data_IF_736887549563
#
_entry.id   IF_736887549563
#
_cell.length_a   1.000
_cell.length_b   1.000
_cell.length_c   1.000
_cell.angle_alpha   90.00
_cell.angle_beta   90.00
_cell.angle_gamma   90.00
#
_symmetry.space_group_name_H-M   'P 1'
#
loop_
_entity.id
_entity.type
_entity.pdbx_description
1 polymer ?
#
# COMPACT_ATOMS: atom_id res chain seq x y z
N UNK A 1 23.47 45.03 -24.20
CA UNK A 1 24.15 43.84 -24.61
C UNK A 1 23.48 42.86 -23.93
N UNK A 2 22.43 42.23 -23.82
CA UNK A 2 22.33 41.06 -22.82
C UNK A 2 22.73 40.02 -23.75
N UNK A 3 23.26 39.12 -23.95
CA UNK A 3 23.35 37.89 -24.57
C UNK A 3 22.95 36.65 -23.65
N UNK A 4 21.79 36.17 -23.73
CA UNK A 4 21.35 35.02 -23.01
C UNK A 4 21.34 34.04 -24.02
N UNK A 5 22.76 33.17 -23.60
CA UNK A 5 22.40 32.11 -24.43
C UNK A 5 21.72 30.70 -24.31
N UNK A 6 20.76 30.68 -25.00
CA UNK A 6 20.09 30.27 -24.91
C UNK A 6 20.25 27.97 -25.24
N UNK A 7 20.73 27.30 -24.49
CA UNK A 7 21.62 26.55 -24.66
C UNK A 7 20.25 25.66 -24.06
N UNK A 8 19.02 25.24 -24.90
CA UNK A 8 18.22 24.20 -24.26
C UNK A 8 18.48 22.68 -24.87
N UNK A 9 19.23 22.66 -24.74
CA UNK A 9 19.62 20.76 -24.68
C UNK A 9 18.42 20.37 -24.03
N UNK A 10 17.83 19.05 -24.98
CA UNK A 10 16.55 18.70 -24.36
C UNK A 10 16.90 17.62 -22.79
N UNK A 11 17.07 18.04 -21.80
CA UNK A 11 17.28 17.29 -20.34
C UNK A 11 16.47 15.59 -21.16
N UNK A 12 17.43 14.54 -21.87
CA UNK A 12 16.84 13.22 -21.99
C UNK A 12 16.90 12.83 -20.27
N UNK A 13 15.29 12.18 -19.89
CA UNK A 13 15.29 11.74 -18.70
C UNK A 13 15.96 10.40 -18.65
N UNK A 14 16.62 9.96 -17.47
CA UNK A 14 17.26 9.43 -17.18
C UNK A 14 16.54 7.77 -17.62
N UNK A 15 16.51 6.96 -18.65
CA UNK A 15 16.40 5.95 -18.64
C UNK A 15 16.14 5.17 -17.42
N UNK A 16 15.74 5.10 -16.90
CA UNK A 16 15.65 4.10 -15.21
C UNK A 16 15.09 2.81 -15.70
N UNK A 17 16.46 2.27 -15.74
CA UNK A 17 16.24 0.74 -15.77
C UNK A 17 15.75 0.34 -14.33
N UNK A 18 14.41 0.26 -14.07
CA UNK A 18 14.28 -1.06 -12.94
C UNK A 18 14.73 -1.88 -13.09
N UNK A 19 15.98 -2.73 -12.86
CA UNK A 19 16.66 -3.92 -12.98
C UNK A 19 15.64 -4.26 -11.37
N UNK A 20 14.88 -5.32 -12.15
CA UNK A 20 13.72 -5.89 -11.26
C UNK A 20 14.44 -7.03 -10.34
N UNK A 21 15.36 -6.42 -9.88
CA UNK A 21 15.98 -7.76 -8.60
C UNK A 21 15.12 -6.42 -7.17
N UNK A 22 14.38 -6.88 -6.84
CA UNK A 22 13.49 -6.16 -5.21
C UNK A 22 14.73 -6.22 -4.67
N UNK A 23 14.89 -5.39 -3.92
CA UNK A 23 15.84 -4.95 -2.64
C UNK A 23 15.78 -5.33 -1.52
N UNK A 24 16.01 -6.51 -1.38
CA UNK A 24 15.73 -7.43 -0.16
C UNK A 24 14.32 -8.28 -0.35
N UNK A 25 14.44 -9.11 -1.17
CA UNK A 25 13.17 -10.07 -0.90
C UNK A 25 13.66 -10.56 0.10
N UNK A 26 12.89 -10.47 1.48
CA UNK A 26 12.93 -11.57 2.83
C UNK A 26 12.46 -12.70 1.84
N UNK A 27 12.93 -13.48 2.28
CA UNK A 27 12.81 -14.84 1.34
C UNK A 27 11.52 -15.70 2.55
N UNK A 28 10.20 -15.03 1.95
CA UNK A 28 9.35 -15.47 2.72
C UNK A 28 9.45 -16.70 2.69
N UNK A 29 10.52 -18.10 2.21
CA UNK A 29 10.51 -19.29 2.74
C UNK A 29 11.05 -19.45 3.97
N UNK A 30 11.32 -18.46 5.14
CA UNK A 30 12.33 -18.15 6.40
C UNK A 30 11.42 -17.92 7.46
N UNK A 31 10.18 -17.54 7.48
CA UNK A 31 9.14 -17.18 8.34
C UNK A 31 8.40 -18.02 8.75
N UNK A 32 7.66 -17.76 10.29
CA UNK A 32 6.68 -18.70 10.59
C UNK A 32 5.56 -18.74 9.87
N UNK A 33 5.26 -17.15 8.98
CA UNK A 33 3.84 -17.18 8.23
C UNK A 33 4.61 -17.16 6.75
N UNK A 34 5.35 -18.20 6.63
CA UNK A 34 5.42 -18.10 4.67
C UNK A 34 4.51 -19.08 4.48
N UNK A 35 4.21 -18.63 3.16
CA UNK A 35 3.25 -19.08 2.30
C UNK A 35 1.80 -18.51 2.74
N UNK A 36 1.82 -18.18 3.57
CA UNK A 36 0.16 -17.10 3.76
C UNK A 36 0.20 -15.42 2.98
N UNK A 37 -0.81 -15.56 2.24
CA UNK A 37 -0.75 -13.70 1.68
C UNK A 37 -1.93 -13.39 2.11
N UNK A 38 -1.81 -12.20 2.88
CA UNK A 38 -2.40 -11.25 3.07
C UNK A 38 -3.12 -9.70 2.33
N UNK A 39 -3.95 -9.61 1.97
CA UNK A 39 -4.25 -8.16 1.36
C UNK A 39 -5.08 -7.33 2.60
N UNK A 40 -4.29 -6.25 1.81
CA UNK A 40 -4.22 -4.90 3.24
C UNK A 40 -4.95 -3.94 3.16
N UNK A 41 -5.93 -3.43 3.38
CA UNK A 41 -6.19 -1.77 3.31
C UNK A 41 -6.12 -1.16 4.30
N UNK A 42 -4.98 -0.86 4.89
CA UNK A 42 -4.39 -0.43 6.13
C UNK A 42 -4.10 0.65 6.03
N UNK A 43 -4.26 1.90 6.48
CA UNK A 43 -3.64 3.35 6.51
C UNK A 43 -3.09 3.77 8.00
N UNK A 44 -2.09 4.54 8.32
CA UNK A 44 -1.75 5.35 8.91
C UNK A 44 -0.94 4.39 10.06
N UNK A 45 -1.27 3.90 11.40
CA UNK A 45 -0.56 3.13 12.39
C UNK A 45 -0.35 2.03 12.58
N UNK A 46 -1.94 1.99 13.02
CA UNK A 46 -2.08 0.32 14.05
C UNK A 46 -2.34 -0.51 13.21
N UNK A 47 -2.93 -0.77 12.04
CA UNK A 47 -3.48 -1.16 11.31
C UNK A 47 -2.08 -1.76 9.72
N UNK A 48 -1.51 -0.72 9.60
CA UNK A 48 0.02 -0.48 9.04
C UNK A 48 0.99 -1.51 9.32
N UNK A 49 1.00 -0.90 10.85
CA UNK A 49 2.24 -1.53 11.62
C UNK A 49 1.91 -2.97 11.65
N UNK A 50 1.07 -3.56 12.33
CA UNK A 50 0.06 -5.00 12.77
C UNK A 50 0.33 -5.95 11.16
N UNK A 51 0.23 -5.35 10.40
CA UNK A 51 0.50 -5.74 8.96
C UNK A 51 1.50 -6.14 8.48
N UNK A 52 2.66 -4.85 8.60
CA UNK A 52 4.34 -4.89 8.43
C UNK A 52 4.86 -6.41 9.28
N UNK A 53 4.58 -6.47 10.90
CA UNK A 53 5.16 -7.85 11.86
C UNK A 53 4.66 -8.73 10.77
N UNK A 54 3.22 -8.83 10.78
CA UNK A 54 3.11 -9.91 9.52
C UNK A 54 3.94 -10.24 8.34
N UNK A 55 4.54 -9.38 7.72
CA UNK A 55 4.94 -9.38 6.72
C UNK A 55 6.91 -9.78 7.00
N UNK A 56 6.94 -8.73 8.06
CA UNK A 56 8.80 -9.80 8.78
C UNK A 56 8.46 -11.02 9.52
N UNK A 57 7.21 -11.67 9.44
CA UNK A 57 7.18 -12.66 9.87
C UNK A 57 7.36 -13.90 8.33
N UNK A 58 7.28 -13.12 7.65
CA UNK A 58 7.81 -14.48 6.43
C UNK A 58 5.83 -14.31 5.53
N UNK A 59 4.91 -13.71 5.77
CA UNK A 59 3.61 -13.62 4.71
C UNK A 59 3.99 -12.65 4.04
N UNK A 60 3.27 -12.93 2.68
CA UNK A 60 3.00 -12.41 1.73
C UNK A 60 2.04 -11.33 1.90
N UNK A 61 2.58 -9.96 2.29
CA UNK A 61 1.55 -8.84 2.61
C UNK A 61 1.50 -7.67 0.88
N UNK A 62 -0.24 -7.68 0.82
CA UNK A 62 -0.24 -7.44 -0.43
C UNK A 62 -1.21 -5.95 0.01
N UNK A 63 -0.41 -4.67 0.28
CA UNK A 63 -0.93 -3.45 0.39
C UNK A 63 -1.90 -3.09 -0.67
N UNK A 64 -3.54 -2.42 -0.74
CA UNK A 64 -4.19 -2.15 -1.33
C UNK A 64 -4.15 -0.57 -1.18
N UNK A 65 -3.76 0.69 -2.14
CA UNK A 65 -4.23 1.80 -2.04
C UNK A 65 -5.04 2.20 -3.38
N UNK A 66 -5.53 3.56 -3.25
CA UNK A 66 -6.24 4.20 -4.38
C UNK A 66 -5.47 5.38 -4.51
N UNK A 67 -5.01 5.70 -5.69
CA UNK A 67 -3.84 7.11 -5.74
C UNK A 67 -4.82 8.51 -5.47
N UNK A 68 -6.13 8.42 -5.73
CA UNK A 68 -6.88 9.33 -5.79
C UNK A 68 -6.84 10.02 -3.73
N UNK A 69 -6.56 8.93 -2.97
CA UNK A 69 -6.62 9.20 -1.88
C UNK A 69 -5.80 8.29 -1.01
N UNK A 70 -4.22 8.47 -1.10
CA UNK A 70 -3.20 7.94 -0.44
C UNK A 70 -3.26 7.95 1.20
N UNK A 71 -2.79 6.73 1.53
CA UNK A 71 -2.12 7.31 2.78
C UNK A 71 -1.91 8.92 3.22
N UNK A 72 -2.44 8.76 3.91
CA UNK A 72 -1.73 10.07 4.91
C UNK A 72 -0.19 10.25 5.56
N UNK A 73 -0.02 9.61 5.49
CA UNK A 73 1.49 9.01 6.10
C UNK A 73 2.97 9.09 5.24
N UNK A 74 2.32 9.02 3.93
CA UNK A 74 3.13 9.10 2.38
C UNK A 74 3.34 10.35 2.06
N UNK A 75 2.23 11.24 2.87
CA UNK A 75 2.20 12.85 2.08
C UNK A 75 1.43 13.11 1.01
N UNK A 76 1.26 14.06 0.57
CA UNK A 76 0.41 14.72 -1.18
C UNK A 76 1.60 14.09 -2.06
N UNK A 77 0.64 13.39 -2.80
CA UNK A 77 1.16 13.21 -4.12
C UNK A 77 1.76 14.45 -4.86
N UNK A 78 0.92 15.91 -4.54
CA UNK A 78 1.51 17.26 -5.07
C UNK A 78 2.38 17.60 -3.94
N UNK A 79 2.93 17.46 -2.89
CA UNK A 79 3.11 17.94 -1.36
C UNK A 79 4.67 17.91 -1.33
N UNK A 80 5.67 18.89 -1.40
CA UNK A 80 6.99 19.01 -0.98
C UNK A 80 7.01 18.80 0.44
N UNK A 81 7.71 17.08 0.27
CA UNK A 81 8.33 16.46 1.38
C UNK A 81 9.85 17.57 1.76
N UNK A 82 9.61 17.93 2.95
CA UNK A 82 10.29 18.82 3.76
C UNK A 82 11.58 18.25 2.86
N UNK A 83 12.80 18.87 2.23
CA UNK A 83 14.18 18.36 1.73
C UNK A 83 15.17 17.51 2.92
N UNK A 84 14.80 17.79 4.24
CA UNK A 84 15.52 16.94 5.57
C UNK A 84 14.74 15.66 5.46
N UNK A 85 13.81 15.39 4.91
CA UNK A 85 12.77 14.00 5.24
C UNK A 85 13.18 13.28 3.87
N UNK A 86 13.46 13.67 2.91
CA UNK A 86 13.80 13.28 1.77
C UNK A 86 15.04 12.49 1.82
N UNK A 87 15.08 11.07 1.42
CA UNK A 87 15.86 10.88 1.12
C UNK A 87 16.79 11.27 -0.19
N UNK A 88 18.25 11.42 -0.37
CA UNK A 88 19.07 12.17 -0.79
C UNK A 88 18.49 12.39 -2.67
N UNK A 89 18.09 11.52 -3.27
CA UNK A 89 17.98 10.96 -4.45
C UNK A 89 16.07 12.20 -4.21
N UNK A 90 16.17 13.12 -4.62
CA UNK A 90 15.13 13.64 -4.95
C UNK A 90 14.16 12.88 -6.46
N UNK A 91 13.12 12.42 -5.22
CA UNK A 91 13.06 11.26 -5.92
C UNK A 91 11.93 11.38 -7.01
N UNK A 92 12.13 10.56 -8.59
CA UNK A 92 11.13 10.79 -9.11
C UNK A 92 9.56 10.41 -8.71
N UNK A 93 9.15 10.05 -7.41
CA UNK A 93 8.20 9.40 -6.32
C UNK A 93 8.36 10.06 -4.83
N UNK A 94 8.10 11.21 -5.01
CA UNK A 94 8.30 11.99 -3.56
C UNK A 94 7.39 11.21 -2.72
N UNK A 95 6.17 10.58 -3.17
CA UNK A 95 4.94 9.87 -2.20
C UNK A 95 6.05 8.63 -1.82
N UNK A 96 6.56 8.12 -2.28
CA UNK A 96 7.50 7.29 -1.55
C UNK A 96 8.59 7.58 -0.10
N UNK A 97 8.63 8.75 -0.23
CA UNK A 97 10.20 9.22 0.29
C UNK A 97 9.86 9.70 1.63
N UNK A 98 8.41 9.34 2.46
CA UNK A 98 7.84 9.77 3.67
C UNK A 98 8.18 8.70 4.36
N UNK A 99 9.00 9.24 5.74
CA UNK A 99 10.09 8.18 6.73
C UNK A 99 8.88 8.19 7.19
N UNK A 100 7.60 8.17 7.88
CA UNK A 100 6.74 7.40 8.97
C UNK A 100 5.96 6.04 7.79
N UNK A 101 5.43 6.98 6.60
CA UNK A 101 4.80 5.54 5.60
C UNK A 101 6.09 4.34 5.82
N UNK A 102 7.16 4.16 5.17
CA UNK A 102 7.86 3.55 5.41
C UNK A 102 8.41 2.39 6.48
N UNK A 103 8.42 3.54 7.52
CA UNK A 103 8.47 2.82 9.03
C UNK A 103 7.43 1.78 9.29
N UNK A 104 6.53 1.87 8.96
CA UNK A 104 5.57 0.55 9.18
C UNK A 104 5.09 -0.21 7.90
N UNK A 105 6.11 -0.08 6.89
CA UNK A 105 5.61 -0.67 5.74
C UNK A 105 6.48 -1.71 5.05
N UNK A 106 7.00 -1.71 5.78
CA UNK A 106 8.55 -2.42 5.52
C UNK A 106 8.02 -3.58 5.46
N UNK A 107 8.79 -4.50 3.64
CA UNK A 107 8.31 -6.07 3.73
C UNK A 107 7.03 -6.02 3.41
N UNK A 108 5.62 -4.79 2.78
CA UNK A 108 4.94 -5.21 2.15
C UNK A 108 5.08 -5.30 0.41
N UNK A 109 4.48 -5.30 -0.46
CA UNK A 109 3.98 -5.13 -1.77
C UNK A 109 2.95 -3.89 -1.72
N UNK A 110 2.60 -3.24 -2.56
CA UNK A 110 1.68 -2.17 -2.99
C UNK A 110 0.85 -2.42 -4.32
N UNK A 111 -0.16 -2.41 -4.38
CA UNK A 111 -0.79 -2.11 -5.40
C UNK A 111 -1.89 -1.12 -5.25
N UNK A 112 -2.20 -0.56 -6.30
CA UNK A 112 -3.07 0.92 -6.61
C UNK A 112 -3.93 0.12 -7.62
N UNK A 113 -5.44 0.19 -6.94
CA UNK A 113 -6.43 -0.19 -7.12
C UNK A 113 -7.54 0.55 -6.80
N UNK A 114 -8.66 1.26 -7.23
CA UNK A 114 -9.94 2.20 -6.83
C UNK A 114 -10.89 1.06 -6.57
N UNK A 115 -11.17 0.66 -6.01
CA UNK A 115 -12.83 0.20 -5.02
C UNK A 115 -13.40 0.57 -5.47
N UNK A 116 -13.69 1.98 -5.62
CA UNK A 116 -15.41 2.38 -6.36
C UNK A 116 -15.16 2.29 -7.96
N UNK A 117 -14.66 1.91 -8.32
CA UNK A 117 -14.11 1.56 -9.51
C UNK A 117 -14.22 0.08 -9.90
N UNK A 118 -15.43 -0.61 -10.81
CA UNK A 118 -16.04 -1.95 -10.87
C UNK A 118 -14.72 -2.55 -11.61
N UNK A 119 -14.35 -2.49 -12.31
CA UNK A 119 -12.65 -3.17 -12.70
C UNK A 119 -11.55 -3.11 -11.58
N UNK A 120 -11.25 -2.50 -10.68
CA UNK A 120 -10.50 -2.32 -9.64
C UNK A 120 -11.10 -3.24 -8.60
N UNK A 121 -12.05 -3.33 -8.29
CA UNK A 121 -13.24 -4.45 -7.77
C UNK A 121 -13.27 -5.55 -8.08
N UNK A 122 -13.18 -5.73 -9.32
CA UNK A 122 -13.02 -7.11 -9.37
C UNK A 122 -11.99 -7.17 -9.13
N UNK A 123 -10.64 -6.63 -9.62
CA UNK A 123 -9.37 -7.43 -9.10
C UNK A 123 -9.24 -7.66 -8.02
N UNK A 124 -9.68 -6.60 -6.94
CA UNK A 124 -9.56 -7.03 -5.25
C UNK A 124 -10.49 -8.12 -5.41
N UNK A 125 -11.10 -8.98 -6.09
CA UNK A 125 -12.01 -9.85 -5.67
C UNK A 125 -11.21 -11.12 -6.00
N UNK A 126 -10.25 -10.75 -7.24
CA UNK A 126 -9.40 -12.14 -7.98
C UNK A 126 -8.33 -12.26 -6.80
N UNK A 127 -7.84 -10.95 -6.29
CA UNK A 127 -6.98 -11.27 -5.08
C UNK A 127 -7.20 -11.67 -3.76
N UNK A 128 -8.99 -11.62 -3.22
CA UNK A 128 -9.29 -12.33 -2.06
C UNK A 128 -9.07 -13.57 -2.63
N UNK A 129 -9.26 -14.39 -3.72
CA UNK A 129 -9.50 -15.81 -3.96
C UNK A 129 -7.86 -16.25 -3.27
N UNK A 130 -6.86 -15.68 -4.04
CA UNK A 130 -6.00 -15.75 -3.09
C UNK A 130 -5.33 -16.10 -1.72
N UNK A 131 -6.59 -14.87 -0.93
CA UNK A 131 -5.63 -14.29 0.71
C UNK A 131 -6.05 -15.66 1.52
N UNK A 132 -5.00 -15.32 2.50
CA UNK A 132 -5.85 -16.44 3.65
C UNK A 132 -6.13 -15.44 4.69
N UNK A 133 -5.74 -13.98 4.20
CA UNK A 133 -6.44 -13.23 5.41
C UNK A 133 -6.62 -11.52 4.72
N UNK A 134 -7.49 -11.10 5.43
CA UNK A 134 -7.91 -9.86 5.15
C UNK A 134 -7.58 -8.87 6.15
N UNK A 135 -6.81 -7.50 6.21
CA UNK A 135 -6.60 -7.06 7.28
C UNK A 135 -7.29 -5.22 6.53
N UNK A 136 -8.19 -4.44 7.39
CA UNK A 136 -8.56 -2.88 7.36
C UNK A 136 -8.36 -2.04 8.44
N UNK A 137 -8.29 -1.20 8.23
CA UNK A 137 -8.63 -0.07 9.74
C UNK A 137 -9.47 1.02 9.31
N UNK A 138 -10.35 0.99 8.45
CA UNK A 138 -11.48 1.74 8.00
C UNK A 138 -12.54 2.34 9.34
N UNK A 139 -13.51 3.00 8.67
CA UNK A 139 -14.74 3.21 9.32
C UNK A 139 -15.63 1.95 9.43
N UNK A 140 -16.41 1.49 10.11
CA UNK A 140 -17.33 0.71 10.19
C UNK A 140 -18.03 0.05 8.78
N UNK A 141 -18.63 1.29 8.04
CA UNK A 141 -19.31 1.58 6.97
C UNK A 141 -18.38 1.35 5.36
N UNK A 142 -17.10 1.38 5.61
CA UNK A 142 -16.01 1.42 4.31
C UNK A 142 -16.06 0.52 3.83
N UNK A 143 -16.06 -0.79 4.13
CA UNK A 143 -15.94 -2.44 3.32
C UNK A 143 -17.46 -2.60 2.85
N UNK A 144 -18.26 -2.62 4.05
CA UNK A 144 -19.80 -2.64 2.82
C UNK A 144 -20.46 -1.75 2.07
N UNK A 145 -19.62 -0.34 2.24
CA UNK A 145 -19.77 0.43 0.87
C UNK A 145 -19.06 -0.45 -0.17
N UNK A 146 -18.08 -0.53 -0.27
CA UNK A 146 -17.50 -1.22 -1.57
C UNK A 146 -18.17 -2.80 -1.73
N UNK A 147 -18.88 -3.19 -1.29
CA UNK A 147 -19.65 -4.54 -1.03
C UNK A 147 -18.38 -5.77 -1.22
N UNK A 148 -17.81 -5.21 -0.04
CA UNK A 148 -16.45 -5.97 0.65
C UNK A 148 -16.51 -6.74 1.74
N UNK A 149 -17.57 -6.53 2.53
CA UNK A 149 -17.52 -6.84 4.25
C UNK A 149 -17.34 -8.52 4.10
N UNK A 150 -17.57 -8.40 5.25
CA UNK A 150 -16.86 -10.42 5.93
C UNK A 150 -17.68 -11.34 5.18
N UNK A 151 -19.33 -11.12 5.01
CA UNK A 151 -20.17 -11.51 4.29
C UNK A 151 -19.81 -11.95 2.85
N UNK A 152 -19.87 -10.65 2.05
CA UNK A 152 -19.27 -10.70 0.52
C UNK A 152 -17.96 -11.34 0.28
N UNK A 153 -17.18 -11.12 1.17
CA UNK A 153 -15.26 -12.19 1.36
C UNK A 153 -16.00 -13.34 1.24
N UNK A 154 -16.13 -13.77 2.51
CA UNK A 154 -16.88 -15.14 2.21
C UNK A 154 -17.43 -15.81 1.20
N UNK A 155 -18.50 -15.34 0.56
CA UNK A 155 -18.59 -15.64 -0.53
C UNK A 155 -17.45 -16.24 -1.78
N UNK A 156 -17.14 -15.17 -2.19
CA UNK A 156 -15.66 -15.68 -2.60
C UNK A 156 -14.61 -16.36 -1.75
N UNK A 157 -14.17 -16.28 -0.78
CA UNK A 157 -13.45 -17.46 0.34
C UNK A 157 -13.48 -17.86 1.28
N UNK A 158 -14.82 -19.06 1.43
CA UNK A 158 -14.96 -19.33 2.59
C UNK A 158 -14.47 -19.49 3.82
N UNK A 159 -13.01 -19.43 3.76
CA UNK A 159 -12.19 -19.77 5.30
C UNK A 159 -11.17 -18.35 5.44
N UNK A 160 -11.62 -17.14 4.61
CA UNK A 160 -11.23 -16.04 4.81
C UNK A 160 -10.88 -15.64 6.06
N UNK A 161 -9.74 -15.02 6.38
CA UNK A 161 -9.95 -14.34 7.99
C UNK A 161 -9.74 -12.64 7.45
N UNK A 162 -11.15 -12.49 7.96
CA UNK A 162 -11.02 -10.50 8.17
C UNK A 162 -10.81 -10.08 9.58
N UNK A 163 -9.79 -9.33 9.62
CA UNK A 163 -9.06 -8.44 10.98
C UNK A 163 -9.50 -6.76 10.72
N UNK A 164 -10.49 -6.36 11.74
CA UNK A 164 -11.06 -4.94 11.48
C UNK A 164 -10.48 -4.41 12.66
N UNK A 165 -9.78 -3.37 12.54
CA UNK A 165 -8.97 -2.70 13.47
C UNK A 165 -9.58 -0.92 13.41
N UNK A 166 -10.95 -0.85 13.38
CA UNK A 166 -11.55 0.31 14.17
C UNK A 166 -11.64 0.98 14.93
N UNK A 167 -11.37 2.12 15.35
CA UNK A 167 -10.88 3.26 16.26
C UNK A 167 -11.74 2.88 17.78
N UNK A 168 -13.05 2.54 17.10
CA UNK A 168 -13.66 2.71 18.12
C UNK A 168 -14.87 1.78 18.26
N UNK A 169 -14.70 0.58 17.52
CA UNK A 169 -15.47 -1.06 17.16
C UNK A 169 -16.40 -0.58 16.22
N UNK A 170 -17.26 -1.43 16.16
CA UNK A 170 -18.51 -1.87 15.48
C UNK A 170 -19.72 -1.52 15.87
N UNK A 171 -19.55 -1.42 17.18
CA UNK A 171 -20.93 -0.93 18.08
C UNK A 171 -20.78 -0.44 19.35
N UNK A 172 -22.15 0.77 19.33
CA UNK A 172 -21.86 1.65 20.30
C UNK A 172 -23.05 2.93 20.08
N UNK A 173 -22.94 3.78 20.97
CA UNK A 173 -24.05 5.15 20.26
C UNK A 173 -23.41 5.91 19.64
#
# INVERSE_FOLDING_TARGET
>A
NNDFDNNDEPVTSPQYRIDSEPVGSLDSSQGPLAGYTGIVLTQAWAGTYCTMLLAMMGANVIQVEVRSRPDGWRGGYEGEIPPKLRDRETAIHPWNCGPLYNSVNLGKRCVTLDLSDPEGLEIFRELVEEADFIAENFSPRVMKNFGVDYEALKEIKPDVILCSLSAYGHTGP
#
